data_IF_293803334666
#
_entry.id   IF_293803334666
#
_cell.length_a   1.000
_cell.length_b   1.000
_cell.length_c   1.000
_cell.angle_alpha   90.00
_cell.angle_beta   90.00
_cell.angle_gamma   90.00
#
_symmetry.space_group_name_H-M   'P 1'
#
loop_
_entity.id
_entity.type
_entity.pdbx_description
1 polymer ?
#
# COMPACT_ATOMS: atom_id res chain seq x y z
N UNK A 1 41.14 11.32 -1.03
CA UNK A 1 41.65 12.34 -0.29
C UNK A 1 40.32 12.77 0.70
N UNK A 2 40.82 13.36 1.79
CA UNK A 2 39.82 13.39 2.99
C UNK A 2 40.11 15.66 2.32
N UNK A 3 39.27 15.58 2.68
CA UNK A 3 38.84 17.62 2.10
C UNK A 3 38.49 18.23 3.31
N UNK A 4 38.81 19.54 3.65
CA UNK A 4 38.80 20.24 4.21
C UNK A 4 38.26 21.61 3.29
N UNK A 5 36.71 22.27 4.29
CA UNK A 5 36.60 23.14 4.22
C UNK A 5 36.77 24.35 4.74
N UNK A 6 37.53 25.25 3.90
CA UNK A 6 38.16 26.71 4.57
C UNK A 6 37.34 28.03 3.98
N UNK A 7 36.92 29.01 5.02
CA UNK A 7 36.11 29.58 4.54
C UNK A 7 37.51 31.31 4.15
N UNK A 8 37.57 31.69 2.57
CA UNK A 8 38.26 32.70 2.87
C UNK A 8 37.84 33.59 3.10
N UNK A 9 38.86 34.78 3.80
CA UNK A 9 38.69 35.89 4.42
C UNK A 9 38.27 37.44 3.51
N UNK A 10 39.02 36.75 2.55
CA UNK A 10 39.01 37.96 1.76
C UNK A 10 37.95 37.89 0.46
N UNK A 11 37.77 36.59 0.31
CA UNK A 11 36.61 36.39 -0.95
C UNK A 11 35.54 36.10 -0.53
N UNK A 12 35.13 35.78 1.01
CA UNK A 12 34.30 35.45 1.88
C UNK A 12 33.58 34.00 0.96
N UNK A 13 34.83 32.95 -0.02
CA UNK A 13 34.03 31.74 -0.64
C UNK A 13 34.84 30.62 0.21
N UNK A 14 33.96 29.64 0.11
CA UNK A 14 34.03 28.25 0.64
C UNK A 14 35.61 27.67 -0.22
N UNK A 15 36.24 27.66 0.03
CA UNK A 15 37.23 26.51 -0.81
C UNK A 15 37.38 24.84 -0.05
N UNK A 16 37.70 24.28 -0.88
CA UNK A 16 38.07 23.10 -0.59
C UNK A 16 39.39 22.60 -1.10
N UNK A 17 40.21 22.02 0.51
CA UNK A 17 41.54 22.13 0.53
C UNK A 17 41.65 20.80 1.32
N UNK A 18 42.70 19.74 0.77
CA UNK A 18 43.11 18.84 0.91
C UNK A 18 43.67 18.50 2.35
N UNK A 19 43.05 17.90 2.97
CA UNK A 19 43.68 17.75 4.39
C UNK A 19 44.57 16.34 4.61
N UNK A 20 44.72 15.50 3.28
CA UNK A 20 45.18 14.35 3.28
C UNK A 20 44.70 13.13 2.04
N UNK A 21 45.66 12.71 2.15
CA UNK A 21 45.62 11.49 1.06
C UNK A 21 46.02 9.87 1.38
N UNK A 22 44.77 9.44 1.34
CA UNK A 22 44.99 7.99 1.60
C UNK A 22 45.28 6.85 0.28
N UNK A 23 45.97 6.25 0.06
CA UNK A 23 46.22 5.51 -0.57
C UNK A 23 46.34 3.96 -0.68
N UNK A 24 45.75 3.05 -0.85
CA UNK A 24 45.59 1.59 -0.86
C UNK A 24 45.02 1.05 -2.14
N UNK A 25 45.52 -0.24 -2.20
CA UNK A 25 44.83 -1.30 -2.73
C UNK A 25 43.36 -1.61 -2.72
N UNK A 26 42.21 -2.19 -3.34
CA UNK A 26 41.18 -2.27 -3.05
C UNK A 26 40.77 -3.62 -2.76
N UNK A 27 41.89 -4.24 -1.70
CA UNK A 27 41.59 -5.09 -1.27
C UNK A 27 40.98 -5.67 -0.20
N UNK A 28 40.11 -6.51 -0.12
CA UNK A 28 39.48 -6.34 1.03
C UNK A 28 39.90 -7.53 1.52
N UNK A 29 40.22 -8.17 2.94
CA UNK A 29 39.96 -9.58 3.40
C UNK A 29 38.76 -10.08 3.66
N UNK A 30 38.16 -10.93 2.52
CA UNK A 30 37.45 -12.04 2.29
C UNK A 30 37.35 -13.11 3.39
N UNK A 31 38.11 -13.32 3.95
CA UNK A 31 38.16 -14.94 5.40
C UNK A 31 37.25 -14.38 6.26
N UNK A 32 37.45 -13.52 7.27
CA UNK A 32 36.61 -12.63 8.13
C UNK A 32 35.69 -11.65 8.10
N UNK A 33 34.47 -11.42 8.46
CA UNK A 33 33.93 -10.56 8.95
C UNK A 33 32.87 -10.54 9.98
N UNK A 34 32.40 -8.96 10.39
CA UNK A 34 31.63 -9.99 11.64
C UNK A 34 29.96 -9.69 11.18
N UNK A 35 29.50 -10.55 11.97
CA UNK A 35 28.43 -10.81 11.97
C UNK A 35 27.01 -9.73 11.25
N UNK A 36 27.31 -8.81 11.66
CA UNK A 36 26.79 -7.70 10.90
C UNK A 36 26.90 -7.38 9.52
N UNK A 37 28.14 -7.24 9.48
CA UNK A 37 28.59 -7.18 8.09
C UNK A 37 27.99 -8.27 7.30
N UNK A 38 28.03 -9.43 7.53
CA UNK A 38 27.36 -10.85 6.59
C UNK A 38 25.72 -10.83 6.55
N UNK A 39 24.91 -9.92 6.83
CA UNK A 39 24.02 -9.31 6.45
C UNK A 39 23.76 -9.15 5.67
N UNK A 40 22.30 -9.73 4.81
CA UNK A 40 22.02 -9.92 3.30
C UNK A 40 23.08 -10.93 2.64
N UNK A 41 24.06 -11.11 2.65
CA UNK A 41 24.72 -12.44 2.38
C UNK A 41 24.31 -13.53 2.30
N UNK A 42 24.89 -14.77 1.55
CA UNK A 42 24.54 -16.41 1.98
C UNK A 42 25.93 -16.66 1.29
N UNK A 43 26.24 -17.72 2.48
CA UNK A 43 27.33 -18.44 2.50
C UNK A 43 26.97 -20.21 1.68
N UNK A 44 27.70 -21.17 1.27
CA UNK A 44 27.74 -22.30 0.88
C UNK A 44 28.18 -23.15 2.40
N UNK A 45 29.15 -22.61 2.83
CA UNK A 45 30.43 -22.85 3.56
C UNK A 45 30.83 -21.45 4.44
N UNK A 46 30.66 -21.63 6.10
CA UNK A 46 31.16 -21.03 6.67
C UNK A 46 31.32 -21.42 8.29
N UNK A 47 32.49 -20.92 8.87
CA UNK A 47 32.58 -21.16 10.24
C UNK A 47 32.50 -19.79 10.99
N UNK A 48 31.66 -20.42 11.90
CA UNK A 48 31.26 -19.15 12.98
C UNK A 48 31.32 -19.18 14.17
N UNK A 49 32.42 -18.12 14.92
CA UNK A 49 32.17 -17.42 16.32
C UNK A 49 31.58 -17.31 16.61
N UNK A 50 30.50 -17.46 17.33
CA UNK A 50 29.24 -17.16 17.64
C UNK A 50 29.87 -16.55 19.76
N UNK A 51 30.92 -16.50 19.83
CA UNK A 51 30.80 -16.72 21.61
C UNK A 51 31.10 -15.82 22.23
N UNK A 52 30.79 -14.53 21.34
CA UNK A 52 30.52 -13.21 22.34
C UNK A 52 29.80 -12.26 21.55
N UNK A 53 28.37 -13.23 21.51
CA UNK A 53 27.20 -12.68 20.64
C UNK A 53 27.00 -11.19 21.69
N UNK A 54 26.43 -10.28 21.68
CA UNK A 54 26.25 -9.41 22.80
C UNK A 54 24.93 -8.50 22.15
N UNK A 55 24.30 -8.94 21.14
CA UNK A 55 22.95 -8.18 20.78
C UNK A 55 21.98 -9.53 20.64
N UNK A 56 20.99 -9.03 21.07
CA UNK A 56 19.26 -9.90 20.54
C UNK A 56 19.43 -10.27 18.97
N UNK A 57 19.14 -12.06 19.13
CA UNK A 57 19.00 -12.32 17.54
C UNK A 57 20.82 -12.31 16.61
N UNK A 58 21.53 -11.89 17.00
CA UNK A 58 23.04 -11.67 16.70
C UNK A 58 23.48 -13.29 16.27
N UNK A 59 23.25 -14.40 17.16
CA UNK A 59 23.35 -15.53 16.80
C UNK A 59 22.60 -16.08 15.75
N UNK A 60 21.63 -15.63 15.59
CA UNK A 60 20.48 -16.36 14.35
C UNK A 60 20.81 -15.88 13.14
N UNK A 61 21.67 -14.54 13.37
CA UNK A 61 21.80 -14.20 11.92
C UNK A 61 23.03 -14.87 11.33
N UNK A 62 23.92 -15.08 11.79
CA UNK A 62 25.06 -15.54 11.74
C UNK A 62 24.59 -17.05 11.47
N UNK A 63 24.06 -17.89 12.23
CA UNK A 63 23.58 -19.07 11.93
C UNK A 63 22.56 -18.83 10.53
N UNK A 64 21.51 -17.78 10.26
CA UNK A 64 20.85 -18.39 8.88
C UNK A 64 21.74 -17.66 7.68
N UNK A 65 23.01 -17.46 7.89
CA UNK A 65 24.04 -17.04 6.40
C UNK A 65 24.27 -17.97 5.89
N UNK A 66 24.62 -19.67 6.54
CA UNK A 66 24.82 -20.30 5.63
C UNK A 66 23.40 -21.06 5.09
N UNK A 67 23.70 -21.47 3.82
CA UNK A 67 22.48 -22.23 3.13
C UNK A 67 21.99 -23.43 3.51
N UNK A 68 23.05 -24.66 4.05
CA UNK A 68 22.65 -25.81 4.75
C UNK A 68 23.06 -26.02 5.93
N UNK A 69 23.08 -27.15 6.95
CA UNK A 69 23.45 -27.25 7.77
C UNK A 69 24.98 -27.98 7.60
N UNK A 70 25.21 -28.79 6.96
CA UNK A 70 26.56 -29.69 6.21
C UNK A 70 27.33 -28.29 6.46
N UNK A 71 27.20 -27.00 5.35
CA UNK A 71 28.40 -26.10 5.36
C UNK A 71 28.13 -25.71 6.32
N UNK A 72 27.80 -25.40 7.62
CA UNK A 72 27.85 -24.61 8.56
C UNK A 72 29.00 -25.60 9.78
N UNK A 73 30.04 -25.02 10.15
CA UNK A 73 30.65 -25.02 11.26
C UNK A 73 31.10 -23.98 12.75
N UNK A 74 30.43 -24.52 13.75
CA UNK A 74 30.82 -23.95 14.64
C UNK A 74 32.30 -23.96 15.36
N UNK A 75 32.91 -22.67 15.51
CA UNK A 75 34.45 -22.71 16.17
C UNK A 75 34.33 -23.22 17.65
N UNK A 76 33.68 -22.86 18.23
CA UNK A 76 32.75 -23.75 19.62
C UNK A 76 31.60 -23.99 20.01
N UNK A 77 30.89 -24.62 20.64
CA UNK A 77 29.65 -25.05 20.97
C UNK A 77 29.36 -23.65 21.66
N UNK A 78 27.62 -23.79 21.46
CA UNK A 78 26.63 -22.31 21.59
C UNK A 78 26.36 -22.35 22.85
N UNK A 79 26.46 -21.69 23.86
CA UNK A 79 26.18 -21.30 24.99
C UNK A 79 24.87 -21.06 25.05
N UNK A 80 24.28 -21.02 26.16
CA UNK A 80 22.70 -20.62 26.59
C UNK A 80 22.31 -18.60 26.36
N UNK A 81 23.75 -18.35 26.95
CA UNK A 81 24.34 -16.66 27.25
C UNK A 81 23.97 -16.43 25.84
N UNK A 82 25.00 -17.43 24.47
CA UNK A 82 25.12 -16.66 23.37
C UNK A 82 23.62 -16.66 22.52
N UNK A 83 22.30 -17.20 22.83
CA UNK A 83 20.72 -16.87 22.44
C UNK A 83 20.38 -15.35 23.65
N UNK A 84 20.63 -14.64 23.28
CA UNK A 84 19.76 -13.52 23.29
C UNK A 84 18.40 -13.37 22.48
N UNK A 85 17.41 -13.36 23.32
CA UNK A 85 16.44 -13.05 23.02
C UNK A 85 15.39 -11.84 22.96
N UNK A 86 15.06 -11.29 22.30
CA UNK A 86 13.99 -10.17 22.92
C UNK A 86 12.50 -10.56 23.72
N UNK A 87 12.30 -10.26 25.15
CA UNK A 87 11.07 -11.09 25.43
C UNK A 87 10.21 -10.36 24.70
N UNK A 88 9.68 -8.16 24.11
CA UNK A 88 9.05 -8.38 23.62
C UNK A 88 8.71 -8.71 22.05
N UNK A 89 9.87 -9.15 21.31
CA UNK A 89 9.35 -10.15 20.37
C UNK A 89 8.95 -11.34 20.51
N UNK A 90 9.64 -12.46 21.68
CA UNK A 90 9.26 -13.14 22.07
C UNK A 90 7.70 -13.63 22.32
N UNK A 91 7.05 -12.43 23.44
CA UNK A 91 5.46 -12.25 23.42
C UNK A 91 4.84 -12.04 22.34
N UNK A 92 5.50 -11.33 21.54
CA UNK A 92 4.49 -11.17 20.27
C UNK A 92 4.18 -12.06 19.16
N UNK A 93 5.32 -12.71 19.02
CA UNK A 93 5.50 -13.93 18.52
C UNK A 93 4.36 -15.15 19.04
N UNK A 94 4.52 -15.43 20.44
CA UNK A 94 3.51 -16.41 20.82
C UNK A 94 1.85 -15.69 20.87
N UNK A 95 1.78 -14.11 21.04
CA UNK A 95 0.56 -13.60 20.43
C UNK A 95 -0.07 -13.64 19.44
N UNK A 96 0.77 -13.90 18.16
CA UNK A 96 0.53 -14.19 16.68
C UNK A 96 0.19 -15.50 16.42
N UNK A 97 0.61 -16.32 17.12
CA UNK A 97 0.54 -17.60 17.12
C UNK A 97 -0.38 -18.14 17.54
N UNK A 98 -0.90 -17.60 18.93
CA UNK A 98 -1.98 -17.64 19.61
C UNK A 98 -4.00 -17.29 19.07
N UNK A 99 -2.92 -16.08 18.30
CA UNK A 99 -4.43 -15.27 17.52
C UNK A 99 -4.22 -15.43 15.90
N UNK A 100 -3.54 -17.00 15.87
CA UNK A 100 -3.90 -17.34 14.14
C UNK A 100 -5.00 -17.46 13.89
N UNK A 101 -5.25 -16.59 12.29
CA UNK A 101 -7.16 -16.87 12.19
C UNK A 101 -6.98 -18.13 11.46
N UNK A 102 -8.22 -18.82 12.69
CA UNK A 102 -8.61 -19.89 11.78
C UNK A 102 -9.66 -19.97 10.60
N UNK A 103 -9.64 -21.02 9.54
CA UNK A 103 -10.25 -21.07 8.03
C UNK A 103 -11.40 -20.06 8.56
N UNK A 104 -12.51 -20.40 9.13
CA UNK A 104 -13.51 -19.90 9.40
C UNK A 104 -13.88 -18.42 9.51
N UNK A 105 -12.51 -17.46 10.23
CA UNK A 105 -12.11 -16.21 10.46
C UNK A 105 -11.48 -15.36 8.73
N UNK A 106 -11.00 -16.27 8.54
CA UNK A 106 -10.41 -15.99 7.06
C UNK A 106 -11.60 -15.87 6.08
N UNK A 107 -12.01 -16.57 6.35
CA UNK A 107 -13.76 -16.66 5.24
C UNK A 107 -14.27 -15.72 5.32
N UNK A 108 -14.74 -15.27 6.44
CA UNK A 108 -15.41 -14.20 7.25
C UNK A 108 -15.07 -12.78 6.55
N UNK A 109 -13.48 -13.05 6.71
CA UNK A 109 -12.38 -11.54 6.41
C UNK A 109 -12.57 -11.72 4.59
N UNK A 110 -12.22 -12.63 4.35
CA UNK A 110 -12.60 -12.78 2.76
C UNK A 110 -13.90 -12.24 2.16
N UNK A 111 -14.75 -12.62 2.88
CA UNK A 111 -16.42 -11.95 2.55
C UNK A 111 -16.61 -10.89 2.95
N UNK A 112 -16.06 -10.31 3.93
CA UNK A 112 -15.96 -8.62 4.31
C UNK A 112 -15.66 -7.89 3.31
N UNK A 113 -14.61 -7.98 2.95
CA UNK A 113 -13.45 -7.66 2.04
C UNK A 113 -13.87 -7.17 0.54
N UNK A 114 -15.00 -8.71 0.04
CA UNK A 114 -14.94 -8.62 -1.31
C UNK A 114 -16.21 -7.94 -1.04
N UNK A 115 -17.48 -7.61 -0.07
CA UNK A 115 -18.34 -6.40 0.24
C UNK A 115 -17.35 -5.04 0.27
N UNK A 116 -16.32 -5.03 0.65
CA UNK A 116 -15.97 -3.74 0.49
C UNK A 116 -15.55 -3.44 -0.80
N UNK A 117 -15.16 -3.79 -1.43
CA UNK A 117 -14.57 -3.85 -3.09
C UNK A 117 -16.04 -3.24 -3.62
N UNK A 118 -17.28 -3.83 -3.46
CA UNK A 118 -18.11 -3.85 -4.16
C UNK A 118 -19.05 -2.51 -3.60
N UNK A 119 -18.80 -2.48 -2.60
CA UNK A 119 -19.16 -1.28 -1.49
C UNK A 119 -18.41 0.19 -1.88
N UNK A 120 -16.90 -0.06 -2.47
CA UNK A 120 -16.41 1.09 -3.38
C UNK A 120 -16.50 1.09 -4.88
N UNK A 121 -16.62 0.04 -5.12
CA UNK A 121 -17.35 0.16 -6.57
C UNK A 121 -18.94 0.80 -7.11
N UNK A 122 -19.43 0.92 -6.27
CA UNK A 122 -20.94 1.16 -6.59
C UNK A 122 -20.97 2.28 -5.33
N UNK A 123 -20.19 2.89 -5.07
CA UNK A 123 -20.17 4.22 -4.41
C UNK A 123 -20.03 5.31 -5.31
N UNK A 124 -21.54 6.00 -5.29
CA UNK A 124 -21.29 6.99 -5.75
C UNK A 124 -21.93 9.15 -5.29
N UNK A 125 -21.81 8.12 -3.86
CA UNK A 125 -21.07 9.94 -3.02
C UNK A 125 -20.67 10.67 -3.32
N UNK A 126 -19.43 10.45 -3.64
CA UNK A 126 -18.12 11.40 -3.99
C UNK A 126 -18.95 12.09 -5.26
N UNK A 127 -19.30 11.64 -6.68
CA UNK A 127 -19.81 12.08 -7.87
C UNK A 127 -21.49 12.88 -7.56
N UNK A 128 -21.67 12.62 -6.48
CA UNK A 128 -23.08 13.63 -5.83
C UNK A 128 -22.39 14.35 -5.38
N UNK A 129 -21.60 14.32 -4.48
CA UNK A 129 -21.00 15.73 -3.75
C UNK A 129 -20.17 16.76 -4.48
N UNK A 130 -19.59 15.88 -5.93
CA UNK A 130 -19.11 17.12 -6.67
C UNK A 130 -19.89 17.53 -7.53
N UNK A 131 -20.58 17.10 -7.76
CA UNK A 131 -22.20 17.55 -8.87
C UNK A 131 -23.22 18.73 -7.92
N UNK A 132 -23.20 18.80 -7.06
CA UNK A 132 -23.99 19.78 -6.17
C UNK A 132 -22.75 21.12 -6.06
N UNK A 133 -21.59 20.84 -5.35
CA UNK A 133 -20.34 22.03 -5.90
C UNK A 133 -20.86 22.44 -7.10
N UNK A 134 -20.57 21.29 -8.04
CA UNK A 134 -20.41 22.12 -9.37
C UNK A 134 -21.92 22.88 -9.45
N UNK A 135 -22.89 22.63 -9.65
CA UNK A 135 -24.19 23.63 -9.41
C UNK A 135 -24.22 24.63 -8.67
N UNK A 136 -23.42 24.25 -7.48
CA UNK A 136 -23.37 25.73 -6.50
C UNK A 136 -22.79 27.00 -7.49
N UNK A 137 -21.61 26.33 -8.00
CA UNK A 137 -20.70 27.37 -8.42
C UNK A 137 -21.07 28.08 -9.37
N UNK A 138 -22.14 27.04 -10.57
CA UNK A 138 -22.58 27.64 -11.78
C UNK A 138 -23.81 28.46 -11.30
N UNK A 139 -24.47 27.95 -10.30
CA UNK A 139 -25.71 28.83 -10.02
C UNK A 139 -25.55 30.40 -9.47
N UNK A 140 -24.24 30.76 -8.50
CA UNK A 140 -23.35 31.89 -8.15
C UNK A 140 -22.89 32.58 -8.80
N UNK A 141 -21.99 31.44 -9.23
CA UNK A 141 -20.97 32.87 -10.06
C UNK A 141 -21.07 32.36 -11.71
N UNK A 142 -21.60 31.73 -12.35
CA UNK A 142 -21.50 31.79 -13.61
C UNK A 142 -22.38 31.68 -14.44
N UNK A 143 -23.62 31.96 -13.53
CA UNK A 143 -25.44 32.39 -14.18
C UNK A 143 -25.32 33.35 -15.44
N UNK A 144 -24.70 33.78 -15.32
CA UNK A 144 -24.64 34.87 -16.38
C UNK A 144 -24.11 35.15 -17.38
N UNK A 145 -23.04 34.20 -17.58
CA UNK A 145 -22.63 33.67 -18.09
C UNK A 145 -23.00 32.76 -19.01
N UNK A 146 -23.17 31.84 -18.21
CA UNK A 146 -23.87 30.22 -19.13
C UNK A 146 -24.94 30.27 -18.82
N UNK A 147 -25.89 30.89 -19.01
CA UNK A 147 -27.57 30.16 -18.10
C UNK A 147 -28.15 28.76 -18.94
N UNK A 148 -27.69 28.69 -20.08
CA UNK A 148 -28.56 27.45 -20.70
C UNK A 148 -27.79 26.03 -20.66
N UNK A 149 -26.38 26.21 -20.30
CA UNK A 149 -25.53 25.14 -18.87
C UNK A 149 -26.05 25.11 -18.08
N UNK A 150 -26.09 26.14 -16.84
CA UNK A 150 -26.98 25.71 -15.92
C UNK A 150 -28.20 25.01 -15.54
N UNK A 151 -29.07 25.56 -16.63
CA UNK A 151 -30.07 24.68 -17.04
C UNK A 151 -30.32 23.73 -17.14
N UNK A 152 -29.24 23.35 -18.20
CA UNK A 152 -29.15 21.40 -18.17
C UNK A 152 -28.13 20.81 -17.16
N UNK A 153 -27.59 21.51 -16.20
CA UNK A 153 -27.21 20.63 -15.38
C UNK A 153 -28.38 20.36 -14.09
N UNK A 154 -29.08 21.64 -14.53
CA UNK A 154 -30.37 21.40 -13.11
C UNK A 154 -31.22 20.77 -13.76
N UNK A 155 -31.34 19.92 -14.84
CA UNK A 155 -31.79 19.33 -15.55
C UNK A 155 -32.15 17.53 -14.80
N UNK A 156 -30.46 17.56 -15.07
CA UNK A 156 -29.90 16.07 -14.96
C UNK A 156 -29.72 15.99 -13.47
N UNK A 157 -29.80 16.88 -12.15
CA UNK A 157 -29.89 16.86 -10.93
C UNK A 157 -30.79 15.61 -10.56
N UNK A 158 -32.18 15.53 -10.84
CA UNK A 158 -32.78 14.62 -10.47
C UNK A 158 -32.29 12.90 -11.15
N UNK A 159 -32.23 12.81 -12.15
CA UNK A 159 -31.54 11.43 -12.47
C UNK A 159 -30.27 11.12 -11.62
N UNK A 160 -29.35 11.77 -11.33
CA UNK A 160 -28.52 11.32 -10.44
C UNK A 160 -29.07 10.91 -9.59
N UNK A 161 -30.02 12.17 -8.51
CA UNK A 161 -30.25 11.13 -7.14
C UNK A 161 -31.25 10.32 -7.66
N UNK A 162 -31.82 9.65 -7.98
CA UNK A 162 -33.42 8.88 -8.05
C UNK A 162 -32.71 7.62 -9.42
N UNK A 163 -32.01 8.14 -10.05
CA UNK A 163 -31.41 6.69 -11.11
C UNK A 163 -29.67 6.25 -11.02
N UNK A 164 -28.98 7.08 -9.72
CA UNK A 164 -27.78 6.71 -9.72
C UNK A 164 -27.77 6.09 -7.98
N UNK A 165 -27.44 7.57 -7.31
CA UNK A 165 -27.57 7.44 -6.08
C UNK A 165 -28.86 6.54 -5.00
N UNK A 166 -29.97 6.49 -5.69
CA UNK A 166 -30.85 5.97 -4.97
C UNK A 166 -30.86 4.52 -5.25
N UNK A 167 -30.60 3.92 -6.64
CA UNK A 167 -30.26 2.51 -6.83
C UNK A 167 -29.44 2.49 -6.89
N UNK A 168 -27.77 2.51 -6.52
CA UNK A 168 -27.25 2.34 -6.08
C UNK A 168 -27.33 1.70 -4.73
N UNK A 169 -27.76 2.30 -3.53
CA UNK A 169 -28.50 2.13 -2.18
C UNK A 169 -29.07 1.12 -2.37
N UNK A 170 -30.24 0.82 -3.09
CA UNK A 170 -31.17 -0.41 -2.91
C UNK A 170 -30.06 -1.67 -3.70
N UNK A 171 -29.64 -1.04 -4.68
CA UNK A 171 -27.88 -2.49 -4.94
C UNK A 171 -27.52 -2.57 -4.19
N UNK A 172 -26.84 -2.33 -3.20
CA UNK A 172 -26.29 -2.47 -2.13
C UNK A 172 -26.73 -3.69 -1.28
N UNK A 173 -28.35 -3.36 -0.68
CA UNK A 173 -28.69 -3.90 0.14
C UNK A 173 -28.97 -5.62 -0.59
N UNK A 174 -29.07 -5.98 -2.29
CA UNK A 174 -29.24 -6.91 -2.87
C UNK A 174 -27.88 -8.01 -2.87
N UNK A 175 -26.75 -7.10 -3.17
CA UNK A 175 -25.52 -7.97 -3.09
C UNK A 175 -25.17 -8.22 -1.97
N UNK A 176 -25.81 -7.38 -0.42
CA UNK A 176 -25.35 -7.83 0.59
C UNK A 176 -25.79 -8.96 1.11
N UNK A 177 -27.31 -8.98 0.34
CA UNK A 177 -27.91 -10.16 0.86
C UNK A 177 -27.60 -11.23 -0.08
N UNK A 178 -27.30 -11.34 -0.87
CA UNK A 178 -26.69 -12.41 -1.85
C UNK A 178 -25.56 -13.02 -1.35
N UNK A 179 -24.27 -11.71 -1.06
CA UNK A 179 -23.06 -12.69 -0.34
C UNK A 179 -23.00 -13.10 0.99
N UNK A 180 -24.24 -12.72 1.78
CA UNK A 180 -24.35 -13.69 3.08
C UNK A 180 -25.43 -15.01 2.55
N UNK A 181 -26.11 -15.30 2.05
CA UNK A 181 -26.40 -16.82 1.66
C UNK A 181 -25.80 -17.16 1.02
N UNK A 182 -24.73 -16.76 -0.11
CA UNK A 182 -23.69 -17.87 -0.10
C UNK A 182 -22.61 -18.36 0.39
N UNK A 183 -22.48 -19.86 0.05
CA UNK A 183 -21.35 -20.24 0.74
C UNK A 183 -20.26 -20.12 -0.16
N UNK A 184 -19.98 -19.58 -1.26
CA UNK A 184 -19.18 -19.65 -2.41
C UNK A 184 -19.59 -18.52 -3.04
N UNK A 185 -19.46 -17.15 -2.76
CA UNK A 185 -19.96 -15.91 -2.92
C UNK A 185 -18.99 -15.47 -4.39
N UNK A 186 -17.42 -15.62 -4.46
CA UNK A 186 -16.42 -15.97 -5.90
C UNK A 186 -17.13 -16.52 -7.07
N UNK A 187 -17.84 -18.16 -6.71
CA UNK A 187 -18.50 -18.54 -7.80
C UNK A 187 -19.80 -18.47 -8.43
N UNK A 188 -20.42 -17.88 -6.84
CA UNK A 188 -22.01 -18.09 -7.43
C UNK A 188 -22.26 -17.16 -8.68
N UNK A 189 -22.95 -18.03 -9.10
CA UNK A 189 -23.46 -17.32 -10.52
C UNK A 189 -24.51 -16.14 -10.92
N UNK A 190 -25.80 -16.40 -9.63
CA UNK A 190 -26.68 -15.40 -9.86
C UNK A 190 -25.41 -14.16 -8.78
N UNK A 191 -24.88 -14.11 -7.61
CA UNK A 191 -24.01 -12.64 -7.39
C UNK A 191 -23.20 -12.38 -8.56
N UNK A 192 -22.66 -12.86 -9.25
CA UNK A 192 -22.04 -12.30 -10.53
C UNK A 192 -22.54 -11.54 -11.58
N UNK A 193 -23.49 -12.48 -12.02
CA UNK A 193 -24.28 -11.86 -12.93
C UNK A 193 -25.52 -10.59 -12.48
N UNK A 194 -25.60 -10.50 -11.25
CA UNK A 194 -26.11 -9.70 -10.59
C UNK A 194 -25.14 -8.27 -10.85
N UNK A 195 -23.79 -8.48 -10.29
CA UNK A 195 -22.85 -7.39 -10.15
C UNK A 195 -22.58 -6.76 -11.74
N UNK A 196 -22.39 -7.94 -12.86
CA UNK A 196 -22.52 -7.63 -13.94
C UNK A 196 -23.76 -6.92 -14.89
N UNK A 197 -24.89 -6.82 -14.40
CA UNK A 197 -25.61 -6.36 -14.44
C UNK A 197 -25.71 -4.74 -14.23
N UNK A 198 -25.89 -4.71 -12.56
CA UNK A 198 -25.92 -3.61 -12.42
C UNK A 198 -24.54 -2.93 -12.63
N UNK A 199 -23.81 -3.35 -13.20
CA UNK A 199 -22.13 -2.59 -13.92
C UNK A 199 -22.70 -1.94 -15.07
N UNK A 200 -23.71 -2.68 -15.91
CA UNK A 200 -23.67 -2.79 -17.34
C UNK A 200 -25.18 -0.98 -16.99
N UNK A 201 -26.04 -1.31 -15.57
CA UNK A 201 -26.75 -0.26 -15.70
C UNK A 201 -26.53 0.96 -15.30
N UNK A 202 -24.94 0.94 -14.13
CA UNK A 202 -24.91 2.46 -13.53
C UNK A 202 -23.67 2.95 -15.06
N UNK A 203 -23.38 1.97 -15.88
CA UNK A 203 -22.59 2.57 -16.84
C UNK A 203 -23.32 3.51 -18.16
N UNK A 204 -24.49 2.91 -17.73
CA UNK A 204 -25.48 3.74 -19.22
C UNK A 204 -25.87 4.97 -18.30
N UNK A 205 -26.40 4.77 -17.43
CA UNK A 205 -27.08 6.48 -16.19
C UNK A 205 -25.54 7.12 -16.25
N UNK A 206 -24.58 6.83 -16.31
CA UNK A 206 -23.62 7.90 -15.90
C UNK A 206 -23.12 8.45 -17.31
N UNK A 207 -23.61 7.85 -18.15
CA UNK A 207 -23.37 8.33 -20.06
C UNK A 207 -23.89 9.77 -20.52
N UNK A 208 -25.15 10.55 -19.92
CA UNK A 208 -25.66 11.32 -19.80
C UNK A 208 -24.48 12.94 -18.80
N UNK A 209 -24.43 12.39 -17.94
CA UNK A 209 -23.19 13.19 -17.28
C UNK A 209 -22.20 13.31 -18.24
N UNK A 210 -21.95 12.07 -18.36
CA UNK A 210 -20.10 12.39 -19.30
C UNK A 210 -20.20 13.18 -20.48
N UNK A 211 -21.47 12.64 -21.21
CA UNK A 211 -21.64 14.06 -22.42
C UNK A 211 -22.20 15.42 -21.86
N UNK A 212 -22.20 15.97 -20.94
CA UNK A 212 -23.04 16.79 -20.55
C UNK A 212 -21.07 17.69 -19.99
N UNK A 213 -20.73 16.49 -19.29
CA UNK A 213 -18.88 18.03 -19.18
C UNK A 213 -17.94 17.84 -20.41
N UNK A 214 -18.43 17.04 -21.14
CA UNK A 214 -17.65 16.81 -22.42
C UNK A 214 -18.48 18.21 -23.56
N UNK A 215 -19.28 18.88 -23.56
CA UNK A 215 -19.70 19.65 -23.91
C UNK A 215 -19.53 21.23 -23.39
N UNK A 216 -19.09 21.20 -22.07
CA UNK A 216 -18.75 21.81 -20.55
C UNK A 216 -17.16 22.43 -21.14
N UNK A 217 -16.37 21.23 -21.23
CA UNK A 217 -15.21 21.29 -21.44
C UNK A 217 -14.79 22.22 -22.88
N UNK A 218 -15.84 21.78 -23.88
CA UNK A 218 -15.80 22.47 -25.21
C UNK A 218 -16.09 23.85 -25.12
N UNK A 219 -16.81 24.02 -24.23
CA UNK A 219 -17.21 25.38 -24.04
C UNK A 219 -16.19 26.16 -23.29
N UNK A 220 -15.72 25.98 -22.98
CA UNK A 220 -14.13 26.70 -21.85
C UNK A 220 -13.03 26.81 -22.96
N UNK A 221 -12.74 26.22 -23.76
CA UNK A 221 -11.33 25.91 -24.76
C UNK A 221 -11.65 26.81 -25.60
N UNK A 222 -12.35 27.73 -25.83
CA UNK A 222 -13.12 28.45 -26.60
C UNK A 222 -12.23 30.28 -26.69
#
# INVERSE_FOLDING_TARGET
DSYKYVLNEETKEITEVIEGTFRQYPIRLAWAITIHKSQGLTFERAIIDARNSFAHGQTYVALSRCKTLEGLVLESPLRKEAIISDSVVDNFTKEVERNKPGNKQLSDMQKAYFFDLLSDLFNFYSLEQAYKRLLRMLDEDLYKLYPKLLTEYKLLEPHIKEKIVEVAHRFRNQYTRLINESEDYASDQELQERIRSGAVYFHKELEPIRVLFAKTLSLIHI
#
